data_IF_592774892731
#
_entry.id   IF_592774892731
#
_cell.length_a   1.000
_cell.length_b   1.000
_cell.length_c   1.000
_cell.angle_alpha   90.00
_cell.angle_beta   90.00
_cell.angle_gamma   90.00
#
_symmetry.space_group_name_H-M   'P 1'
#
loop_
_entity.id
_entity.type
_entity.pdbx_description
1 polymer ?
#
# COMPACT_ATOMS: atom_id res chain seq x y z
N UNK A 1 46.55 34.14 1.33
CA UNK A 1 47.36 33.19 2.02
C UNK A 1 46.22 32.65 2.38
N UNK A 2 45.67 33.23 3.52
CA UNK A 2 44.44 32.35 4.95
C UNK A 2 43.34 31.81 4.20
N UNK A 3 42.74 32.26 3.09
CA UNK A 3 41.42 31.77 2.19
C UNK A 3 41.83 30.89 1.29
N UNK A 4 42.90 30.54 0.98
CA UNK A 4 43.22 29.11 0.63
C UNK A 4 43.21 28.35 1.66
N UNK A 5 43.80 28.43 2.59
CA UNK A 5 43.63 27.44 3.46
C UNK A 5 42.82 26.71 3.89
N UNK A 6 41.62 28.03 4.23
CA UNK A 6 40.32 27.76 4.32
C UNK A 6 39.51 26.81 3.48
N UNK A 7 39.60 26.82 2.22
CA UNK A 7 39.16 26.04 1.17
C UNK A 7 39.58 24.41 0.98
N UNK A 8 40.78 24.63 1.55
CA UNK A 8 41.84 23.09 1.79
C UNK A 8 41.35 22.56 2.78
N UNK A 9 41.12 23.33 3.95
CA UNK A 9 40.82 22.25 4.92
C UNK A 9 38.85 21.78 4.63
N UNK A 10 38.41 22.87 4.16
CA UNK A 10 37.02 22.58 3.81
C UNK A 10 36.37 21.43 2.79
N UNK A 11 37.43 21.31 1.17
CA UNK A 11 37.56 20.12 0.96
C UNK A 11 38.32 19.28 1.59
N UNK A 12 39.11 18.93 2.76
CA UNK A 12 39.31 17.64 2.82
C UNK A 12 38.40 17.26 4.01
N UNK A 13 37.74 17.98 4.86
CA UNK A 13 36.61 17.84 5.22
C UNK A 13 35.43 16.97 4.74
N UNK A 14 34.95 17.59 3.53
CA UNK A 14 34.43 17.03 2.36
C UNK A 14 34.82 16.10 2.19
N UNK A 15 35.73 15.83 1.89
CA UNK A 15 36.32 14.16 0.79
C UNK A 15 36.72 13.22 1.83
N UNK A 16 36.37 13.68 3.64
CA UNK A 16 36.77 12.47 4.55
C UNK A 16 35.12 11.98 4.96
N UNK A 17 33.49 13.07 4.48
CA UNK A 17 32.53 12.52 4.53
C UNK A 17 31.48 11.53 3.58
N UNK A 18 32.88 11.54 2.33
CA UNK A 18 32.45 10.76 1.33
C UNK A 18 32.96 9.52 1.36
N UNK A 19 33.59 9.28 2.07
CA UNK A 19 34.33 7.32 1.94
C UNK A 19 33.53 7.02 3.22
N UNK A 20 32.45 7.14 4.09
CA UNK A 20 31.86 5.93 4.99
C UNK A 20 31.45 5.26 3.95
N UNK A 21 31.93 4.17 3.21
CA UNK A 21 31.63 3.01 3.17
C UNK A 21 31.23 1.96 4.35
N UNK A 22 29.32 1.98 4.94
CA UNK A 22 28.92 1.81 5.64
C UNK A 22 29.16 0.13 4.80
N UNK A 23 29.69 -0.75 5.84
CA UNK A 23 30.17 -2.16 5.59
C UNK A 23 28.66 -2.87 5.84
N UNK A 24 28.26 -3.39 4.42
CA UNK A 24 27.18 -3.91 4.11
C UNK A 24 27.01 -5.55 5.36
N UNK A 25 25.97 -5.58 5.46
CA UNK A 25 25.75 -6.98 6.37
C UNK A 25 26.23 -8.13 5.48
N UNK A 26 26.75 -9.04 5.58
CA UNK A 26 26.83 -10.38 4.94
C UNK A 26 25.68 -11.13 4.65
N UNK A 27 25.24 -11.81 3.54
CA UNK A 27 24.11 -12.22 2.91
C UNK A 27 23.71 -13.52 4.06
N UNK A 28 22.39 -13.71 4.23
CA UNK A 28 21.99 -14.90 4.97
C UNK A 28 22.34 -16.30 4.41
N UNK A 29 22.54 -17.15 4.97
CA UNK A 29 22.85 -18.47 4.75
C UNK A 29 21.78 -19.09 3.85
N UNK A 30 20.41 -18.72 3.99
CA UNK A 30 19.14 -19.27 3.70
C UNK A 30 18.59 -18.52 2.53
N UNK A 31 17.90 -19.06 1.28
CA UNK A 31 17.25 -18.45 0.41
C UNK A 31 15.96 -18.18 1.24
N UNK A 32 15.19 -17.19 0.93
CA UNK A 32 14.04 -16.84 1.40
C UNK A 32 14.16 -15.95 3.02
N UNK A 33 12.93 -16.48 3.40
CA UNK A 33 13.05 -15.65 4.93
C UNK A 33 13.81 -16.78 5.95
N UNK A 34 14.86 -15.78 6.35
CA UNK A 34 15.54 -16.77 7.45
C UNK A 34 14.79 -17.02 8.23
N UNK A 35 15.21 -18.52 9.06
CA UNK A 35 14.37 -19.13 10.04
C UNK A 35 14.80 -18.38 11.01
N UNK A 36 13.72 -17.70 12.09
CA UNK A 36 13.46 -16.43 12.91
C UNK A 36 13.73 -15.01 12.63
N UNK A 37 13.41 -14.49 11.61
CA UNK A 37 13.29 -13.51 10.97
C UNK A 37 14.38 -13.04 10.89
N UNK A 38 14.19 -11.48 10.27
CA UNK A 38 15.59 -10.26 10.71
C UNK A 38 14.98 -10.01 12.33
N UNK A 39 16.38 -9.46 12.98
CA UNK A 39 16.34 -8.82 14.01
C UNK A 39 17.10 -7.48 14.03
N UNK A 40 16.39 -6.36 14.58
CA UNK A 40 17.06 -5.36 14.22
C UNK A 40 18.14 -5.58 15.23
N UNK A 41 19.09 -3.95 15.78
CA UNK A 41 19.82 -3.92 16.69
C UNK A 41 18.97 -3.81 18.17
N UNK A 42 19.20 -4.54 19.43
CA UNK A 42 19.00 -4.17 20.49
C UNK A 42 19.60 -2.50 20.65
N UNK A 43 18.35 -1.85 21.30
CA UNK A 43 18.35 -0.28 21.29
C UNK A 43 18.03 -0.46 23.54
N UNK A 44 18.80 -0.11 24.04
CA UNK A 44 18.39 0.73 25.35
C UNK A 44 17.51 1.47 25.82
N UNK A 45 16.83 1.34 26.36
CA UNK A 45 15.75 2.19 26.79
C UNK A 45 15.40 2.77 28.40
N UNK A 46 15.07 3.92 27.85
CA UNK A 46 14.94 4.72 29.79
C UNK A 46 16.43 5.27 29.68
N UNK A 47 16.42 5.32 30.78
CA UNK A 47 17.74 6.54 31.12
C UNK A 47 18.74 6.21 30.64
N UNK A 48 19.15 4.79 29.77
CA UNK A 48 20.67 4.09 29.98
C UNK A 48 21.50 4.53 30.86
N UNK A 49 21.22 4.50 32.30
CA UNK A 49 22.07 5.01 33.58
C UNK A 49 21.61 3.68 34.42
N UNK A 50 22.87 2.64 34.82
CA UNK A 50 22.70 1.53 35.21
C UNK A 50 22.79 2.23 36.78
N UNK A 51 21.96 1.11 37.57
CA UNK A 51 21.62 1.79 39.08
C UNK A 51 22.59 1.06 39.81
N UNK A 52 23.72 0.51 39.64
CA UNK A 52 25.09 0.60 39.70
C UNK A 52 26.51 1.03 39.10
N UNK A 53 27.42 1.35 39.20
CA UNK A 53 28.40 2.14 38.59
C UNK A 53 29.65 0.94 38.61
N UNK A 54 29.43 -0.28 38.83
CA UNK A 54 30.68 -1.41 38.46
C UNK A 54 30.19 -2.31 39.01
N UNK A 55 30.86 -4.07 38.70
CA UNK A 55 30.94 -5.26 38.47
C UNK A 55 29.93 -5.72 37.95
N UNK A 56 29.47 -5.57 36.82
CA UNK A 56 28.25 -5.72 36.08
C UNK A 56 26.81 -6.05 36.93
N UNK A 57 26.64 -5.26 38.14
CA UNK A 57 25.42 -5.45 38.99
C UNK A 57 24.24 -4.74 38.28
N UNK A 58 24.64 -3.62 37.73
CA UNK A 58 23.56 -2.72 37.16
C UNK A 58 22.50 -3.46 36.20
N UNK A 59 21.80 -3.42 35.97
CA UNK A 59 20.45 -3.21 34.98
C UNK A 59 20.53 -2.34 33.75
N UNK A 60 20.03 -2.97 32.59
CA UNK A 60 19.48 -1.78 31.95
C UNK A 60 18.50 -2.45 30.91
N UNK A 61 17.48 -2.27 30.60
CA UNK A 61 16.27 -2.71 29.39
C UNK A 61 16.97 -1.99 28.30
N UNK A 62 16.64 -3.74 27.45
CA UNK A 62 16.68 -3.28 25.67
C UNK A 62 15.69 -3.58 24.91
N UNK A 63 15.08 -3.14 24.02
CA UNK A 63 14.33 -3.82 22.75
C UNK A 63 15.13 -3.74 21.87
N UNK A 64 14.24 -4.14 20.77
CA UNK A 64 14.69 -4.65 19.62
C UNK A 64 13.21 -4.71 18.61
N UNK A 65 13.46 -4.00 17.25
CA UNK A 65 12.69 -4.60 16.27
C UNK A 65 12.56 -5.47 15.59
N UNK A 66 11.15 -6.34 14.79
CA UNK A 66 11.38 -6.99 13.76
C UNK A 66 11.23 -6.72 12.77
N UNK A 67 12.65 -6.54 11.49
CA UNK A 67 13.09 -5.86 10.59
C UNK A 67 12.05 -6.30 9.79
N UNK A 68 12.17 -7.67 9.36
CA UNK A 68 11.26 -8.09 8.28
C UNK A 68 9.63 -8.74 8.04
N UNK A 69 8.94 -8.09 9.45
CA UNK A 69 7.57 -7.82 9.93
C UNK A 69 7.40 -7.08 8.54
N UNK A 70 5.32 -7.35 8.16
CA UNK A 70 5.30 -8.68 8.18
C UNK A 70 5.57 -9.81 7.16
N UNK A 71 6.80 -10.07 6.70
CA UNK A 71 6.94 -10.56 5.31
C UNK A 71 7.47 -11.78 5.94
N UNK A 72 8.78 -11.56 7.36
CA UNK A 72 8.80 -13.03 7.58
C UNK A 72 8.70 -12.89 9.53
N UNK A 73 8.35 -13.47 9.60
CA UNK A 73 7.76 -13.01 11.28
C UNK A 73 9.28 -13.43 12.14
N UNK A 74 9.36 -12.21 13.07
CA UNK A 74 10.39 -13.12 13.75
C UNK A 74 9.72 -13.77 15.40
N UNK A 75 11.09 -14.94 15.04
CA UNK A 75 10.77 -15.45 16.86
C UNK A 75 11.82 -15.30 17.82
N UNK A 76 11.04 -15.06 19.23
CA UNK A 76 11.96 -14.86 20.18
C UNK A 76 11.64 -13.53 20.82
N UNK A 77 11.93 -13.08 21.95
CA UNK A 77 11.79 -11.80 22.46
C UNK A 77 12.51 -10.48 21.93
N UNK A 78 11.67 -9.52 21.94
CA UNK A 78 12.02 -8.42 21.50
C UNK A 78 11.97 -7.23 22.63
N UNK A 79 12.23 -7.91 23.92
CA UNK A 79 12.74 -7.12 25.21
C UNK A 79 13.53 -7.89 25.42
N UNK A 80 14.89 -7.82 26.09
CA UNK A 80 15.87 -8.32 27.32
C UNK A 80 16.07 -7.37 28.30
N UNK A 81 16.31 -7.88 29.55
CA UNK A 81 17.44 -7.37 30.53
C UNK A 81 18.82 -7.28 30.54
N UNK A 82 19.81 -6.47 30.18
CA UNK A 82 21.10 -7.06 30.48
C UNK A 82 21.87 -6.48 31.59
N UNK A 83 23.11 -7.08 32.20
CA UNK A 83 24.17 -6.34 32.63
C UNK A 83 25.07 -4.92 32.27
N UNK A 84 24.99 -4.17 32.94
CA UNK A 84 25.81 -2.97 32.33
C UNK A 84 26.71 -2.60 33.45
N UNK A 85 27.45 -1.52 33.46
CA UNK A 85 29.02 -1.30 34.20
C UNK A 85 29.63 -2.59 34.95
N UNK A 86 30.36 -3.08 33.61
CA UNK A 86 31.08 -4.35 33.84
C UNK A 86 32.66 -4.03 34.54
N UNK A 87 33.19 -2.77 34.57
CA UNK A 87 34.29 -1.95 35.20
C UNK A 87 34.45 -3.06 36.59
N UNK A 88 35.79 -3.55 36.51
CA UNK A 88 36.12 -4.29 38.56
C UNK A 88 35.21 -3.04 39.21
N UNK A 89 34.76 -3.54 40.15
CA UNK A 89 34.44 -3.23 41.58
C UNK A 89 36.12 -2.94 42.52
N UNK A 90 36.03 -1.45 42.61
CA UNK A 90 37.41 -1.24 44.05
C UNK A 90 36.74 -1.55 45.39
N UNK A 91 38.01 -1.55 46.20
CA UNK A 91 38.09 -1.76 47.62
C UNK A 91 37.24 -0.43 48.05
N UNK A 92 36.06 -0.44 49.10
CA UNK A 92 36.00 -1.63 50.02
C UNK A 92 34.75 -2.65 49.76
N UNK A 93 34.50 -2.45 48.19
CA UNK A 93 33.10 -3.57 47.68
C UNK A 93 33.44 -5.10 48.14
N UNK A 94 32.94 -5.70 48.86
CA UNK A 94 33.06 -7.29 49.06
C UNK A 94 33.41 -8.21 47.92
N UNK A 95 32.62 -7.79 46.82
CA UNK A 95 33.27 -8.73 45.38
C UNK A 95 33.16 -7.51 44.36
N UNK A 96 34.42 -8.26 43.51
CA UNK A 96 34.98 -7.39 42.22
C UNK A 96 33.85 -7.67 41.37
N UNK A 97 32.91 -8.71 41.03
CA UNK A 97 32.09 -8.43 40.46
C UNK A 97 30.82 -9.24 40.46
N UNK A 98 29.51 -8.79 40.22
CA UNK A 98 28.07 -9.66 40.46
C UNK A 98 27.73 -10.75 39.84
N UNK A 99 27.66 -12.26 40.37
CA UNK A 99 26.87 -13.30 40.33
C UNK A 99 26.21 -12.86 38.98
N UNK A 100 26.10 -13.40 37.38
CA UNK A 100 26.93 -14.28 37.54
C UNK A 100 28.47 -14.26 36.82
N UNK A 101 28.51 -13.00 36.84
CA UNK A 101 30.32 -12.52 36.25
C UNK A 101 30.80 -12.98 36.95
N UNK A 102 32.38 -13.10 36.39
CA UNK A 102 33.69 -13.45 36.97
C UNK A 102 34.51 -12.13 36.72
N UNK A 103 35.71 -11.73 37.15
CA UNK A 103 36.93 -11.30 37.24
C UNK A 103 37.54 -11.91 35.91
N UNK A 104 37.68 -11.07 34.94
CA UNK A 104 38.58 -11.21 33.46
C UNK A 104 39.54 -9.83 33.50
N UNK A 105 40.79 -10.13 32.33
CA UNK A 105 41.58 -9.10 31.73
C UNK A 105 41.58 -9.06 30.51
N UNK A 106 40.86 -7.99 30.53
CA UNK A 106 41.05 -7.42 28.71
C UNK A 106 41.88 -6.45 28.25
N UNK A 107 42.52 -6.71 27.52
CA UNK A 107 43.22 -5.19 27.38
C UNK A 107 44.39 -4.54 28.26
N UNK A 108 44.61 -5.70 29.08
CA UNK A 108 45.09 -5.11 30.34
C UNK A 108 44.42 -4.51 31.72
N UNK A 109 42.91 -4.36 31.64
CA UNK A 109 42.14 -3.34 32.25
C UNK A 109 41.40 -5.03 32.50
N UNK A 110 41.70 -5.06 34.31
CA UNK A 110 40.46 -5.82 34.72
C UNK A 110 38.97 -5.65 34.38
N UNK A 111 37.87 -6.50 34.46
CA UNK A 111 36.61 -6.33 33.88
C UNK A 111 35.79 -7.40 34.76
N UNK A 112 34.56 -7.18 34.77
CA UNK A 112 33.67 -8.42 35.27
C UNK A 112 32.73 -8.90 33.40
N UNK A 113 32.79 -10.39 33.17
CA UNK A 113 32.31 -11.00 32.38
C UNK A 113 31.79 -12.34 32.25
N UNK A 114 31.55 -13.09 31.59
CA UNK A 114 31.44 -12.69 30.13
C UNK A 114 30.45 -11.26 29.74
N UNK A 115 30.67 -10.29 29.37
CA UNK A 115 30.20 -9.38 28.50
C UNK A 115 29.35 -10.08 27.74
N UNK A 116 28.50 -9.71 27.50
CA UNK A 116 26.70 -9.88 26.43
C UNK A 116 28.10 -9.90 25.18
N UNK A 117 28.28 -10.15 24.17
CA UNK A 117 28.18 -9.52 22.94
C UNK A 117 27.42 -9.01 22.52
N UNK A 118 27.61 -7.60 22.07
CA UNK A 118 26.25 -6.71 21.80
C UNK A 118 26.06 -6.89 20.68
N UNK A 119 26.37 -8.62 19.86
CA UNK A 119 26.71 -8.84 18.17
C UNK A 119 25.67 -10.10 18.83
N UNK A 120 24.38 -10.14 18.91
CA UNK A 120 23.47 -11.24 18.55
C UNK A 120 22.07 -10.28 17.56
N UNK A 121 23.30 -9.13 16.59
CA UNK A 121 22.82 -8.86 15.56
C UNK A 121 22.58 -10.02 14.47
N UNK A 122 21.75 -10.88 14.29
CA UNK A 122 21.43 -11.65 13.61
C UNK A 122 21.20 -10.86 12.16
N UNK A 123 21.53 -9.98 12.06
CA UNK A 123 21.47 -8.78 10.90
C UNK A 123 22.22 -9.25 10.11
N UNK A 124 21.64 -10.25 8.90
CA UNK A 124 22.03 -10.45 7.03
C UNK A 124 21.71 -9.87 6.20
N UNK A 125 22.08 -9.88 5.51
CA UNK A 125 21.08 -9.30 4.14
C UNK A 125 20.42 -10.08 3.73
N UNK A 126 18.91 -10.46 3.72
CA UNK A 126 18.70 -11.52 2.80
C UNK A 126 18.93 -11.39 1.59
N UNK A 127 18.61 -12.99 1.09
CA UNK A 127 19.16 -13.64 -0.39
C UNK A 127 18.65 -12.65 -1.29
N UNK A 128 17.27 -12.05 -1.04
CA UNK A 128 16.59 -11.46 -1.87
C UNK A 128 15.98 -9.93 -0.78
N UNK A 129 16.24 -8.82 -1.50
CA UNK A 129 15.51 -7.72 -0.87
C UNK A 129 13.66 -7.87 -0.23
N UNK A 130 13.88 -7.31 0.52
CA UNK A 130 12.53 -7.42 1.48
C UNK A 130 11.43 -6.02 1.16
N UNK A 131 10.57 -5.91 0.78
CA UNK A 131 10.05 -4.94 0.66
C UNK A 131 8.49 -4.95 1.57
N UNK A 132 8.30 -3.44 1.59
CA UNK A 132 6.45 -3.46 2.06
C UNK A 132 5.68 -3.98 1.14
N UNK A 133 4.63 -3.89 1.30
CA UNK A 133 3.44 -4.25 0.40
C UNK A 133 3.48 -3.11 0.30
N UNK A 134 2.92 -2.51 -1.10
CA UNK A 134 2.58 -1.38 -2.31
C UNK A 134 1.67 -0.44 -1.52
N UNK A 135 1.91 0.86 -2.24
CA UNK A 135 0.71 1.60 -1.41
C UNK A 135 -0.25 1.64 -2.31
N UNK A 136 -1.39 2.45 -2.37
CA UNK A 136 -2.31 2.65 -3.02
C UNK A 136 -1.42 4.21 -4.17
N UNK A 137 -2.30 4.02 -5.54
CA UNK A 137 -1.96 4.76 -6.35
C UNK A 137 -2.46 5.92 -6.22
N UNK A 138 -1.42 7.31 -6.41
CA UNK A 138 -1.59 8.42 -6.75
C UNK A 138 -1.35 9.32 -7.97
N UNK A 139 -1.75 10.20 -8.15
CA UNK A 139 -1.83 10.79 -9.70
C UNK A 139 -0.05 11.59 -9.86
N UNK A 140 0.79 11.46 -10.56
CA UNK A 140 2.09 12.19 -10.88
C UNK A 140 1.76 13.46 -11.64
N UNK A 141 0.46 13.98 -11.85
CA UNK A 141 0.67 15.60 -12.02
C UNK A 141 1.07 15.52 -13.39
N UNK A 142 1.27 14.47 -14.52
CA UNK A 142 1.33 14.71 -15.42
C UNK A 142 0.36 13.48 -16.20
N UNK A 143 -0.77 13.33 -15.82
CA UNK A 143 -1.66 12.16 -16.31
C UNK A 143 -1.06 11.03 -16.18
N UNK A 144 -0.43 10.56 -15.63
CA UNK A 144 0.70 8.81 -15.49
C UNK A 144 -0.21 9.32 -13.41
N UNK A 145 0.13 7.65 -13.40
CA UNK A 145 -0.10 7.12 -11.76
C UNK A 145 1.65 6.97 -11.18
N UNK A 146 1.37 6.97 -10.06
CA UNK A 146 2.87 6.31 -9.28
C UNK A 146 2.29 5.87 -8.02
N UNK A 147 3.00 4.48 -7.79
CA UNK A 147 2.48 4.13 -6.33
C UNK A 147 4.11 3.39 -5.59
N UNK A 148 4.28 3.56 -4.36
CA UNK A 148 5.53 3.29 -3.57
C UNK A 148 5.56 2.45 -2.61
N UNK A 149 6.83 1.63 -2.47
CA UNK A 149 6.63 1.31 -1.17
C UNK A 149 8.35 0.88 -1.22
N UNK A 150 8.21 0.67 0.51
CA UNK A 150 9.50 0.66 1.84
C UNK A 150 10.60 -0.62 1.34
N UNK A 151 11.92 -0.23 1.59
CA UNK A 151 12.85 -0.94 1.55
C UNK A 151 12.95 -1.65 3.33
N UNK A 152 12.12 -3.01 3.50
CA UNK A 152 12.47 -3.34 5.10
C UNK A 152 13.75 -3.44 5.86
N UNK A 153 14.68 -3.77 5.00
CA UNK A 153 15.88 -4.25 5.24
C UNK A 153 17.36 -2.93 5.05
N UNK A 154 16.63 -1.70 4.35
CA UNK A 154 17.65 -0.45 4.22
C UNK A 154 18.15 -0.19 6.24
N UNK A 155 16.87 -0.12 6.87
CA UNK A 155 17.53 -0.21 8.42
C UNK A 155 18.85 -0.74 9.13
N UNK A 156 19.24 -1.84 8.36
CA UNK A 156 20.45 -2.65 8.51
C UNK A 156 21.67 -2.24 7.59
N UNK A 157 20.92 -1.49 6.54
CA UNK A 157 21.97 -1.14 5.76
C UNK A 157 22.25 -1.99 4.45
N UNK A 158 21.17 -2.98 4.05
CA UNK A 158 21.26 -3.67 2.83
C UNK A 158 20.66 -2.86 1.89
N UNK A 159 21.43 -3.35 0.92
CA UNK A 159 20.59 -2.94 -0.59
C UNK A 159 19.73 -2.67 -1.28
N UNK A 160 18.97 -1.70 -1.62
CA UNK A 160 17.94 -1.72 -2.10
C UNK A 160 17.70 -1.17 -3.39
N UNK A 161 16.99 -1.58 -4.55
CA UNK A 161 17.38 -0.81 -6.06
C UNK A 161 16.29 -0.01 -5.92
N UNK A 162 16.21 1.24 -5.91
CA UNK A 162 15.49 2.61 -6.39
C UNK A 162 14.25 2.13 -7.42
N UNK A 163 14.45 1.39 -8.50
CA UNK A 163 13.81 1.38 -9.72
C UNK A 163 12.71 0.32 -8.73
N UNK A 164 12.59 -0.34 -7.32
CA UNK A 164 11.70 -1.64 -7.56
C UNK A 164 11.14 -0.93 -6.14
N UNK A 165 11.40 0.09 -5.58
CA UNK A 165 10.44 1.07 -4.44
C UNK A 165 9.31 2.09 -5.04
N UNK A 166 9.60 2.23 -6.25
CA UNK A 166 8.55 3.15 -7.36
C UNK A 166 8.00 2.66 -8.54
N UNK A 167 7.25 2.84 -8.71
CA UNK A 167 6.24 1.82 -10.06
C UNK A 167 5.43 3.15 -10.38
N UNK A 168 5.29 3.16 -11.61
CA UNK A 168 4.81 4.38 -12.48
C UNK A 168 4.07 4.14 -13.65
N UNK A 169 2.73 4.12 -13.87
CA UNK A 169 2.01 3.56 -15.20
C UNK A 169 1.14 5.31 -16.08
N UNK A 170 1.18 5.02 -17.14
CA UNK A 170 0.66 6.96 -18.18
C UNK A 170 -1.02 6.40 -18.29
N UNK A 171 -1.15 4.57 -17.57
CA UNK A 171 -2.44 4.22 -17.73
C UNK A 171 -3.30 3.84 -16.44
N UNK A 172 -5.24 4.30 -16.47
CA UNK A 172 -5.45 4.67 -15.19
C UNK A 172 -5.25 3.24 -14.38
N UNK A 173 -5.15 2.80 -13.13
CA UNK A 173 -4.92 2.01 -12.52
C UNK A 173 -6.00 0.48 -12.44
N UNK A 174 -6.90 1.26 -12.46
CA UNK A 174 -8.45 0.33 -12.58
C UNK A 174 -8.31 -0.15 -13.70
N UNK A 175 -8.68 -1.81 -14.26
CA UNK A 175 -9.17 -2.48 -15.35
C UNK A 175 -10.22 -1.52 -15.77
N UNK A 176 -10.52 -2.14 -17.19
CA UNK A 176 -11.49 -2.08 -17.91
C UNK A 176 -12.59 -3.47 -17.02
N UNK A 177 -13.79 -2.39 -17.26
CA UNK A 177 -14.80 -3.27 -16.41
C UNK A 177 -14.93 -4.45 -16.91
N UNK A 178 -15.17 -5.35 -15.96
CA UNK A 178 -16.07 -6.50 -16.61
C UNK A 178 -17.47 -6.58 -16.74
N UNK A 179 -17.72 -7.16 -17.90
CA UNK A 179 -19.26 -7.46 -17.89
C UNK A 179 -19.79 -8.64 -17.04
N UNK A 180 -20.62 -8.13 -16.39
CA UNK A 180 -21.67 -9.34 -15.27
C UNK A 180 -22.39 -9.78 -16.01
N UNK A 181 -22.01 -11.37 -15.68
CA UNK A 181 -23.13 -12.58 -16.90
C UNK A 181 -23.90 -13.34 -15.84
N UNK A 182 -25.09 -13.88 -16.26
CA UNK A 182 -26.32 -14.03 -15.36
C UNK A 182 -25.92 -15.07 -14.10
N UNK A 183 -24.79 -15.66 -14.20
CA UNK A 183 -24.28 -16.81 -12.93
C UNK A 183 -23.58 -15.81 -11.84
N UNK A 184 -23.34 -14.18 -12.28
CA UNK A 184 -22.81 -13.83 -11.08
C UNK A 184 -23.58 -12.75 -10.23
N UNK A 185 -24.85 -13.05 -10.20
CA UNK A 185 -26.05 -12.86 -9.82
C UNK A 185 -26.80 -13.57 -9.26
N UNK A 186 -26.66 -14.84 -8.18
CA UNK A 186 -27.90 -15.82 -7.70
C UNK A 186 -29.25 -14.40 -7.19
N UNK A 187 -30.59 -15.09 -7.74
CA UNK A 187 -31.82 -14.71 -7.42
C UNK A 187 -32.03 -13.67 -8.44
N UNK A 188 -31.01 -13.16 -9.50
CA UNK A 188 -31.61 -11.70 -10.17
C UNK A 188 -31.57 -12.50 -11.52
N UNK A 189 -32.31 -12.20 -11.95
CA UNK A 189 -32.38 -12.36 -13.77
C UNK A 189 -31.55 -10.98 -14.33
N UNK A 190 -30.71 -10.86 -14.69
CA UNK A 190 -30.57 -9.79 -15.27
C UNK A 190 -31.38 -9.57 -16.72
N UNK A 191 -32.23 -8.94 -17.18
CA UNK A 191 -33.65 -8.83 -18.65
C UNK A 191 -32.29 -9.19 -19.39
N UNK A 192 -32.99 -9.78 -20.26
CA UNK A 192 -32.26 -10.92 -21.43
C UNK A 192 -32.15 -9.77 -22.10
N UNK A 193 -32.94 -8.78 -22.79
CA UNK A 193 -32.73 -7.89 -23.61
C UNK A 193 -31.09 -7.05 -23.22
N UNK A 194 -30.23 -7.61 -23.69
CA UNK A 194 -28.77 -6.10 -23.84
C UNK A 194 -29.24 -5.39 -24.48
N UNK A 195 -29.63 -4.38 -24.33
CA UNK A 195 -29.80 -2.82 -25.53
C UNK A 195 -28.31 -2.66 -25.73
N UNK A 196 -28.34 -1.45 -26.34
CA UNK A 196 -27.18 -1.02 -27.02
C UNK A 196 -25.97 -0.72 -25.89
N UNK A 197 -25.21 -1.92 -26.01
CA UNK A 197 -23.43 -1.72 -25.19
C UNK A 197 -23.07 -1.26 -25.83
N UNK A 198 -22.12 -0.19 -25.26
CA UNK A 198 -21.31 0.09 -24.85
C UNK A 198 -20.28 0.10 -23.99
N UNK A 199 -18.85 -0.38 -24.28
CA UNK A 199 -17.73 -0.47 -23.51
C UNK A 199 -17.70 0.80 -22.78
N UNK A 200 -17.48 0.89 -21.51
CA UNK A 200 -16.91 1.72 -20.52
C UNK A 200 -15.77 2.70 -21.00
N UNK A 201 -16.18 3.91 -21.15
CA UNK A 201 -14.72 4.78 -21.77
C UNK A 201 -14.14 5.41 -20.80
N UNK A 202 -12.82 4.94 -20.70
CA UNK A 202 -12.07 5.32 -19.23
C UNK A 202 -11.05 6.30 -20.00
N UNK A 203 -11.04 7.26 -19.23
CA UNK A 203 -10.41 8.72 -19.00
C UNK A 203 -9.09 8.36 -18.59
N UNK A 204 -7.60 7.93 -19.19
CA UNK A 204 -6.17 7.79 -18.41
C UNK A 204 -5.65 8.25 -17.45
N UNK A 205 -5.93 10.07 -18.19
CA UNK A 205 -5.32 10.81 -17.15
C UNK A 205 -5.97 11.67 -15.63
N UNK A 206 -7.77 11.70 -15.81
CA UNK A 206 -8.50 11.50 -14.72
C UNK A 206 -8.95 10.15 -13.86
N UNK A 207 -8.53 9.01 -14.52
CA UNK A 207 -9.11 8.03 -14.08
C UNK A 207 -10.09 7.64 -13.71
N UNK A 208 -10.90 8.60 -14.47
CA UNK A 208 -12.90 8.46 -14.46
C UNK A 208 -12.73 7.78 -15.23
N UNK A 209 -14.02 6.71 -15.77
CA UNK A 209 -14.87 6.49 -16.72
C UNK A 209 -15.95 6.67 -17.12
N UNK A 210 -16.90 6.79 -18.05
CA UNK A 210 -17.84 7.25 -18.62
C UNK A 210 -18.52 5.50 -19.29
N UNK A 211 -19.96 5.34 -18.32
CA UNK A 211 -20.98 4.66 -19.36
C UNK A 211 -22.22 5.54 -20.33
N UNK A 212 -22.29 5.27 -21.32
CA UNK A 212 -23.22 5.98 -22.05
C UNK A 212 -24.38 4.94 -22.03
N UNK A 213 -25.60 5.68 -21.91
CA UNK A 213 -27.03 4.99 -21.51
C UNK A 213 -27.30 5.91 -22.86
N UNK A 214 -28.71 5.16 -23.71
CA UNK A 214 -29.36 5.60 -24.44
C UNK A 214 -30.75 5.11 -24.75
N UNK A 215 -31.64 6.18 -24.55
CA UNK A 215 -32.62 6.15 -24.96
C UNK A 215 -33.66 6.79 -25.71
N UNK A 216 -33.29 6.37 -26.95
CA UNK A 216 -33.97 6.98 -28.51
C UNK A 216 -34.74 5.86 -28.76
N UNK A 217 -35.57 6.29 -29.87
CA UNK A 217 -36.81 5.79 -30.15
C UNK A 217 -36.31 5.78 -32.16
N UNK A 218 -36.47 4.77 -32.31
CA UNK A 218 -35.79 4.48 -34.30
C UNK A 218 -36.76 4.60 -34.79
N UNK A 219 -37.92 4.54 -35.01
CA UNK A 219 -39.22 4.99 -35.80
C UNK A 219 -39.93 6.53 -35.28
N UNK A 220 -39.92 6.87 -35.15
CA UNK A 220 -40.36 8.68 -35.20
C UNK A 220 -40.05 9.79 -35.90
N UNK A 221 -40.76 10.33 -36.58
CA UNK A 221 -39.59 11.73 -37.02
C UNK A 221 -40.93 12.49 -37.11
N UNK A 222 -40.47 13.56 -35.97
CA UNK A 222 -39.50 13.69 -35.13
C UNK A 222 -38.85 12.73 -34.31
N UNK A 223 -37.39 12.52 -33.85
CA UNK A 223 -37.20 11.37 -32.77
C UNK A 223 -38.32 12.05 -31.28
N UNK A 224 -38.78 11.53 -30.63
CA UNK A 224 -39.31 11.79 -29.55
C UNK A 224 -38.38 11.27 -28.44
N UNK A 225 -38.12 12.22 -27.37
CA UNK A 225 -37.50 12.18 -25.85
C UNK A 225 -38.37 11.24 -24.98
N UNK A 226 -37.79 10.12 -24.52
CA UNK A 226 -39.08 9.49 -23.63
C UNK A 226 -38.13 10.04 -21.90
N UNK A 227 -39.29 11.34 -22.19
CA UNK A 227 -39.37 11.64 -20.73
C UNK A 227 -40.82 11.96 -19.91
N UNK A 228 -41.68 11.26 -20.47
CA UNK A 228 -43.08 10.66 -20.15
C UNK A 228 -43.51 9.22 -20.27
N UNK A 229 -43.70 9.09 -18.46
CA UNK A 229 -44.39 7.70 -18.63
C UNK A 229 -44.85 7.21 -19.59
N UNK A 230 -45.26 6.01 -20.16
CA UNK A 230 -46.01 5.29 -21.54
C UNK A 230 -47.48 6.05 -20.90
N UNK A 231 -48.85 6.29 -21.70
CA UNK A 231 -49.83 6.47 -21.78
C UNK A 231 -50.34 5.08 -22.07
N UNK A 232 -51.62 4.90 -21.91
CA UNK A 232 -51.70 3.53 -21.96
C UNK A 232 -52.09 3.14 -23.25
N UNK A 233 -51.34 3.58 -24.75
CA UNK A 233 -52.32 3.51 -25.78
C UNK A 233 -51.53 3.05 -27.16
N UNK A 234 -49.91 3.01 -26.75
CA UNK A 234 -48.91 2.59 -27.77
C UNK A 234 -48.69 1.01 -28.20
N UNK A 235 -49.35 0.17 -28.38
CA UNK A 235 -48.91 -1.34 -28.12
C UNK A 235 -48.35 -2.52 -29.75
N UNK A 236 -48.08 -1.18 -30.48
CA UNK A 236 -48.09 -2.07 -31.99
C UNK A 236 -46.61 -1.86 -32.35
N UNK A 237 -45.70 -0.82 -32.29
CA UNK A 237 -44.87 -0.74 -33.46
C UNK A 237 -43.25 -0.94 -32.49
N UNK A 238 -43.04 0.24 -31.67
CA UNK A 238 -42.04 -0.27 -31.65
C UNK A 238 -41.86 0.16 -29.92
N UNK A 239 -41.28 0.41 -28.69
CA UNK A 239 -39.99 1.25 -28.24
C UNK A 239 -39.89 0.80 -26.44
N UNK A 240 -38.45 0.82 -26.29
CA UNK A 240 -37.87 0.56 -24.73
C UNK A 240 -38.73 1.80 -23.79
N UNK A 241 -38.96 1.37 -23.07
CA UNK A 241 -39.33 2.47 -21.48
C UNK A 241 -38.12 3.44 -20.76
N UNK A 242 -37.07 2.68 -20.57
CA UNK A 242 -36.05 2.93 -20.14
C UNK A 242 -35.02 2.18 -20.11
N UNK A 243 -33.46 2.86 -19.45
CA UNK A 243 -32.59 2.49 -19.41
C UNK A 243 -31.59 2.41 -18.13
N UNK A 244 -31.23 0.83 -17.45
CA UNK A 244 -30.87 0.45 -16.12
C UNK A 244 -29.20 -0.35 -16.00
N UNK A 245 -28.47 0.01 -15.05
CA UNK A 245 -27.07 -0.47 -14.89
C UNK A 245 -27.73 -1.59 -14.00
N UNK A 246 -26.91 -2.54 -13.68
CA UNK A 246 -27.20 -3.87 -12.82
C UNK A 246 -25.65 -4.03 -12.72
N UNK A 247 -24.95 -3.62 -10.89
CA UNK A 247 -23.83 -3.53 -10.28
C UNK A 247 -23.20 -4.62 -9.55
N UNK A 248 -22.73 -5.48 -9.49
CA UNK A 248 -22.24 -6.34 -8.43
C UNK A 248 -21.10 -5.49 -7.37
N UNK A 249 -21.97 -5.30 -6.50
CA UNK A 249 -21.48 -4.44 -5.57
C UNK A 249 -19.93 -4.92 -4.98
N UNK A 250 -18.74 -4.42 -4.60
CA UNK A 250 -17.88 -5.32 -3.91
C UNK A 250 -17.94 -5.93 -2.57
N UNK A 251 -18.68 -5.14 -1.90
CA UNK A 251 -18.80 -5.73 -0.59
C UNK A 251 -19.91 -6.27 -0.22
N UNK A 252 -21.38 -5.86 -0.29
CA UNK A 252 -22.60 -6.61 -0.37
C UNK A 252 -22.56 -7.99 -0.91
N UNK A 253 -21.21 -8.30 -2.41
CA UNK A 253 -21.62 -9.47 -3.09
C UNK A 253 -22.84 -9.34 -3.61
N UNK A 254 -23.87 -8.07 -3.93
CA UNK A 254 -25.57 -8.09 -3.70
C UNK A 254 -25.17 -7.68 -5.91
N UNK A 255 -25.73 -8.06 -6.59
CA UNK A 255 -26.44 -7.52 -8.03
C UNK A 255 -27.75 -5.94 -7.36
N UNK A 256 -27.28 -4.63 -7.69
CA UNK A 256 -27.99 -4.23 -7.55
C UNK A 256 -28.30 -3.09 -8.81
N UNK A 257 -30.01 -3.24 -8.97
CA UNK A 257 -30.04 -2.31 -10.41
C UNK A 257 -30.47 -1.16 -10.05
N UNK A 258 -30.28 -0.15 -10.87
CA UNK A 258 -30.62 1.31 -10.87
C UNK A 258 -30.97 1.64 -11.84
N UNK A 259 -32.21 2.27 -11.96
CA UNK A 259 -32.51 3.01 -12.82
C UNK A 259 -31.86 4.31 -13.25
N UNK A 260 -30.93 4.27 -14.78
CA UNK A 260 -29.89 5.67 -15.09
C UNK A 260 -30.43 6.64 -15.51
N UNK A 261 -31.79 7.07 -16.02
CA UNK A 261 -32.46 7.58 -16.59
C UNK A 261 -33.56 8.57 -15.69
N UNK A 262 -33.48 9.64 -15.58
CA UNK A 262 -34.93 10.21 -15.07
C UNK A 262 -35.40 11.50 -15.68
N UNK A 263 -34.67 11.84 -16.80
CA UNK A 263 -35.56 12.58 -18.02
C UNK A 263 -35.30 14.24 -17.47
N UNK A 264 -35.29 14.36 -16.27
CA UNK A 264 -35.53 15.90 -15.53
C UNK A 264 -33.75 16.09 -15.15
N UNK A 265 -32.77 15.28 -15.19
CA UNK A 265 -31.76 15.77 -14.53
C UNK A 265 -30.50 14.89 -15.42
N UNK A 266 -29.46 15.14 -15.60
CA UNK A 266 -28.25 14.73 -16.55
C UNK A 266 -28.27 14.17 -17.92
N UNK A 267 -28.59 15.29 -18.94
CA UNK A 267 -28.77 14.95 -20.06
C UNK A 267 -27.16 15.65 -20.31
N UNK A 268 -26.59 14.88 -21.12
CA UNK A 268 -25.19 15.36 -21.41
C UNK A 268 -25.59 16.05 -23.09
N UNK A 269 -25.60 17.11 -22.84
CA UNK A 269 -25.58 18.78 -23.77
C UNK A 269 -24.87 18.42 -25.11
N UNK A 270 -23.84 17.41 -24.78
CA UNK A 270 -23.03 16.96 -26.09
C UNK A 270 -23.44 16.40 -27.18
N UNK A 271 -24.79 15.55 -26.84
CA UNK A 271 -25.53 15.41 -27.68
C UNK A 271 -26.43 15.63 -27.89
N UNK A 272 -27.13 16.30 -29.27
CA UNK A 272 -28.49 16.41 -29.84
C UNK A 272 -29.60 15.75 -29.40
N UNK A 273 -29.55 14.52 -28.50
CA UNK A 273 -30.23 13.58 -28.24
C UNK A 273 -30.66 13.59 -26.84
N UNK A 274 -31.86 13.25 -26.05
CA UNK A 274 -31.69 13.07 -25.08
C UNK A 274 -30.56 11.47 -24.17
N UNK A 275 -29.76 11.62 -23.97
CA UNK A 275 -28.74 10.91 -23.32
C UNK A 275 -27.90 11.34 -22.09
N UNK A 276 -28.04 9.85 -21.52
CA UNK A 276 -27.30 10.41 -20.04
C UNK A 276 -26.28 9.29 -19.56
N UNK A 277 -24.78 9.72 -19.28
CA UNK A 277 -23.98 8.89 -18.79
C UNK A 277 -23.73 8.80 -17.38
N UNK A 278 -23.83 7.28 -16.88
CA UNK A 278 -22.92 6.72 -16.00
C UNK A 278 -21.71 6.90 -15.69
N UNK A 279 -21.58 7.70 -14.52
CA UNK A 279 -19.81 8.02 -14.53
C UNK A 279 -19.16 7.33 -13.22
N UNK A 280 -18.08 7.26 -13.36
CA UNK A 280 -17.08 6.16 -12.21
C UNK A 280 -15.96 6.95 -12.04
N UNK A 281 -15.29 7.01 -10.76
CA UNK A 281 -14.22 7.11 -10.31
C UNK A 281 -13.25 6.07 -9.55
N UNK A 282 -12.24 5.94 -9.81
CA UNK A 282 -11.30 4.46 -9.70
C UNK A 282 -10.75 4.79 -8.09
N UNK A 283 -11.28 3.65 -7.72
CA UNK A 283 -10.64 3.88 -6.31
C UNK A 283 -9.18 2.99 -6.52
N UNK A 284 -8.30 3.93 -6.11
CA UNK A 284 -6.96 4.13 -6.44
C UNK A 284 -5.81 2.97 -5.43
N UNK A 285 -6.72 2.67 -4.21
CA UNK A 285 -6.29 2.10 -3.56
C UNK A 285 -6.73 0.33 -3.75
N UNK A 286 -7.89 0.37 -3.75
CA UNK A 286 -8.55 -1.44 -4.11
C UNK A 286 -8.55 -1.91 -5.77
N UNK A 287 -8.17 -0.74 -6.43
CA UNK A 287 -8.15 -0.94 -8.01
C UNK A 287 -9.53 -1.19 -8.82
N UNK A 288 -10.41 -0.72 -7.63
CA UNK A 288 -11.87 -0.88 -8.33
C UNK A 288 -12.98 0.62 -8.91
N UNK A 289 -14.11 0.10 -9.82
CA UNK A 289 -14.71 0.94 -9.76
C UNK A 289 -15.87 1.61 -8.96
N UNK A 290 -15.69 3.36 -8.79
CA UNK A 290 -16.97 4.23 -7.79
C UNK A 290 -17.43 3.82 -8.59
N UNK A 291 -18.89 3.30 -8.05
CA UNK A 291 -19.85 4.57 -9.04
C UNK A 291 -20.34 5.45 -9.00
N UNK A 292 -20.14 6.80 -9.68
CA UNK A 292 -20.03 7.96 -8.67
C UNK A 292 -22.08 8.39 -7.97
N UNK A 293 -22.79 7.72 -8.73
CA UNK A 293 -24.07 7.75 -8.08
C UNK A 293 -24.31 7.39 -6.82
N UNK A 294 -23.48 6.33 -6.44
CA UNK A 294 -24.06 5.71 -4.82
C UNK A 294 -22.46 5.63 -4.45
N UNK A 295 -21.81 5.88 -4.59
CA UNK A 295 -20.37 5.89 -4.24
C UNK A 295 -19.78 4.69 -3.39
N UNK A 296 -20.18 3.12 -4.10
CA UNK A 296 -19.64 1.80 -3.96
C UNK A 296 -18.65 1.24 -5.21
N UNK A 297 -17.87 0.77 -4.13
CA UNK A 297 -17.06 -0.27 -5.11
C UNK A 297 -17.64 -1.21 -6.11
N UNK A 298 -17.46 -1.33 -7.27
CA UNK A 298 -18.29 -2.35 -8.06
C UNK A 298 -17.11 -3.18 -8.29
N UNK A 299 -17.67 -4.74 -8.75
CA UNK A 299 -16.60 -5.45 -9.48
C UNK A 299 -16.62 -6.12 -10.55
N UNK A 300 -18.54 -5.52 -11.00
CA UNK A 300 -19.12 -6.09 -12.63
C UNK A 300 -20.02 -5.02 -12.37
N UNK A 301 -20.32 -4.63 -14.00
CA UNK A 301 -21.63 -3.99 -14.61
C UNK A 301 -22.22 -5.10 -15.74
N UNK A 302 -24.03 -4.61 -15.70
CA UNK A 302 -24.09 -4.87 -16.68
C UNK A 302 -25.19 -3.76 -17.44
N UNK A 303 -25.52 -3.82 -18.91
CA UNK A 303 -26.11 -2.70 -18.98
C UNK A 303 -27.24 -3.17 -20.00
N UNK A 304 -28.90 -2.31 -19.49
CA UNK A 304 -29.97 -3.46 -19.86
C UNK A 304 -31.27 -1.62 -20.29
N UNK A 305 -32.12 -2.32 -20.81
CA UNK A 305 -33.28 -1.69 -21.23
C UNK A 305 -34.52 -2.42 -20.76
N UNK A 306 -35.43 -1.91 -20.41
CA UNK A 306 -36.52 -2.77 -20.50
C UNK A 306 -37.97 -2.08 -20.82
N UNK A 307 -39.18 -2.53 -21.15
CA UNK A 307 -40.66 -2.21 -21.35
C UNK A 307 -41.15 -2.66 -20.66
N UNK A 308 -42.34 -1.54 -20.40
CA UNK A 308 -43.46 -1.53 -19.50
C UNK A 308 -44.54 -2.12 -20.09
N UNK A 309 -44.99 -3.28 -20.13
CA UNK A 309 -46.15 -4.15 -21.19
C UNK A 309 -47.66 -3.63 -20.32
#
# INVERSE_FOLDING_TARGET
MKILQYILVLFLVLCSFLNESFAQPPTCAQAGCPTGGVWGEWKTIGSGQCDMECGGCGTLVQTRECISDPTCPCTGSSNRTTGCNFNACKYPTQKVCCNPYVPMVVNKVQICGPIPKTIDSSACCPQSTLYSEWSGYSSNGNGGWVRTRRCLTASIGCPCAAKDITETMDVCPCPAAIGLENSDCEGTSLPGNKGFFRAMAIDNATCTAKVLFYAENQDTTPSFQFCKPMASGYQGAMKFDGAYITVKESVSKQCVAHTVFDCTHGQNPDYGSARQDVTFTCNLQTKKWIMDFTGNDIDSYYQGNWTIN
#
